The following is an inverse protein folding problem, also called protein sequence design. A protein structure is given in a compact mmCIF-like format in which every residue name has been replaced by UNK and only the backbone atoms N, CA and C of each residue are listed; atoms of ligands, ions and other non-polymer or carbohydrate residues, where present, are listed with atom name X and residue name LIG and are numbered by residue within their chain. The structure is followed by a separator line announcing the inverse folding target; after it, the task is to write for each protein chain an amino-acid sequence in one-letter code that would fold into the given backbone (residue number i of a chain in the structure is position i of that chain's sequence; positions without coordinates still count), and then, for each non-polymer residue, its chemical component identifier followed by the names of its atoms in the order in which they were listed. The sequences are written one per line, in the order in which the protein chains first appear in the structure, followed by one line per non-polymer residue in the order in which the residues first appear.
data_IF_864882552453
#
_entry.id   IF_864882552453
#
_cell.length_a   1.000
_cell.length_b   1.000
_cell.length_c   1.000
_cell.angle_alpha   90.00
_cell.angle_beta   90.00
_cell.angle_gamma   90.00
#
_symmetry.space_group_name_H-M   'P 1'
#
loop_
_entity.id
_entity.type
_entity.pdbx_description
1 polymer ?
#
# COMPACT_ATOMS: atom_id res chain seq x y z
N UNK A 1 -7.11 -13.95 -13.45
CA UNK A 1 -7.65 -13.12 -12.61
C UNK A 1 -7.05 -12.50 -11.32
N UNK A 2 -6.67 -11.30 -11.07
CA UNK A 2 -6.09 -10.83 -9.93
C UNK A 2 -6.92 -11.55 -8.42
N UNK A 3 -6.53 -11.76 -7.90
CA UNK A 3 -7.43 -11.95 -6.26
C UNK A 3 -7.28 -10.70 -5.80
N UNK A 4 -5.92 -10.16 -5.12
CA UNK A 4 -5.89 -9.16 -4.82
C UNK A 4 -4.25 -8.20 -5.19
N UNK A 5 -4.83 -6.65 -4.78
CA UNK A 5 -3.71 -5.74 -4.79
C UNK A 5 -3.21 -5.18 -3.54
N UNK A 6 -2.12 -5.61 -3.45
CA UNK A 6 -1.05 -4.79 -2.04
C UNK A 6 -0.74 -3.16 -2.45
N UNK A 7 -1.12 -2.88 -2.37
CA UNK A 7 -1.12 -0.96 -2.57
C UNK A 7 -0.23 -0.43 -1.29
N UNK A 8 0.95 0.07 -1.24
CA UNK A 8 1.58 0.88 -0.59
C UNK A 8 2.79 1.57 -0.93
N UNK A 9 3.76 1.28 0.22
CA UNK A 9 5.16 1.89 0.33
C UNK A 9 6.40 0.98 0.13
N UNK A 10 7.37 1.07 0.74
CA UNK A 10 8.59 0.54 0.97
C UNK A 10 8.08 -0.83 1.65
N UNK A 11 7.23 -0.82 3.22
CA UNK A 11 6.94 -1.69 3.77
C UNK A 11 5.97 -2.62 2.96
N UNK A 12 5.18 -2.18 2.10
CA UNK A 12 4.43 -3.34 1.17
C UNK A 12 5.57 -3.78 -0.13
N UNK A 13 6.15 -3.16 -0.96
CA UNK A 13 7.46 -3.16 -1.62
C UNK A 13 8.36 -4.41 -1.12
N UNK A 14 8.24 -4.45 0.02
CA UNK A 14 9.95 -5.00 0.70
C UNK A 14 11.08 -4.75 0.68
N UNK A 15 11.38 -3.38 0.30
CA UNK A 15 12.58 -2.72 0.94
C UNK A 15 13.71 -3.72 1.96
N UNK A 16 15.01 -3.83 0.97
CA UNK A 16 16.09 -4.52 2.01
C UNK A 16 16.05 -6.02 2.02
N UNK A 17 14.89 -6.40 1.29
CA UNK A 17 15.13 -8.09 1.28
C UNK A 17 14.77 -8.74 -0.42
N UNK A 18 15.11 -9.63 -0.70
CA UNK A 18 14.70 -10.53 -1.74
C UNK A 18 13.34 -10.42 -2.26
N UNK A 19 13.26 -10.45 -3.85
CA UNK A 19 11.59 -10.30 -3.88
C UNK A 19 10.94 -11.69 -3.21
N UNK A 20 11.45 -12.89 -3.32
CA UNK A 20 11.12 -14.15 -3.07
C UNK A 20 11.27 -14.16 -1.39
N UNK A 21 11.96 -13.27 -0.61
CA UNK A 21 11.77 -13.33 1.06
C UNK A 21 10.54 -12.04 1.39
N UNK A 22 10.09 -11.26 0.28
CA UNK A 22 9.12 -10.25 0.13
C UNK A 22 8.13 -11.56 1.27
N UNK A 23 7.43 -10.40 1.74
CA UNK A 23 6.02 -11.06 3.53
C UNK A 23 5.00 -11.22 2.08
N UNK A 24 4.69 -10.27 1.01
CA UNK A 24 3.42 -10.46 0.16
C UNK A 24 3.71 -11.72 -0.81
N UNK A 25 4.88 -12.03 -1.03
CA UNK A 25 5.20 -13.12 -2.24
C UNK A 25 5.44 -14.35 -1.31
N UNK A 26 5.38 -14.31 -0.13
CA UNK A 26 5.33 -15.74 0.59
C UNK A 26 3.86 -15.98 1.17
N UNK A 27 2.36 -14.87 1.88
CA UNK A 27 1.66 -14.84 1.44
C UNK A 27 0.71 -14.87 0.30
N UNK A 28 1.13 -14.90 -0.34
CA UNK A 28 0.69 -15.20 -2.33
C UNK A 28 1.35 -16.94 -2.56
N UNK A 29 2.31 -17.19 -2.52
CA UNK A 29 2.50 -18.64 -2.10
C UNK A 29 1.47 -19.61 -0.96
N UNK A 30 1.35 -18.94 0.10
CA UNK A 30 0.96 -19.56 1.27
C UNK A 30 -0.45 -19.80 1.19
N UNK A 31 -1.02 -18.56 0.53
CA UNK A 31 -2.73 -18.93 0.69
C UNK A 31 -3.06 -19.43 -0.96
N UNK A 32 -2.17 -19.23 -2.18
CA UNK A 32 -2.12 -20.10 -3.29
C UNK A 32 -3.50 -18.75 -4.07
N UNK A 33 -2.92 -17.52 -3.97
CA UNK A 33 -3.48 -16.54 -4.17
C UNK A 33 -2.67 -15.65 -5.28
N UNK A 34 -3.42 -14.97 -6.65
CA UNK A 34 -2.96 -13.87 -7.41
C UNK A 34 -2.62 -12.75 -7.04
N UNK A 35 -1.52 -12.66 -6.21
CA UNK A 35 -1.00 -11.18 -6.01
C UNK A 35 -0.45 -10.05 -6.43
N UNK A 36 -0.84 -8.89 -6.91
CA UNK A 36 0.25 -8.11 -7.37
C UNK A 36 0.55 -7.19 -6.09
N UNK A 37 1.94 -7.06 -6.11
CA UNK A 37 2.49 -6.16 -5.30
C UNK A 37 2.73 -4.80 -5.83
N UNK A 38 1.92 -3.68 -5.09
CA UNK A 38 2.00 -2.32 -5.58
C UNK A 38 2.37 -1.26 -4.65
N UNK A 39 3.73 -1.89 -4.15
CA UNK A 39 4.52 -1.10 -3.31
C UNK A 39 5.33 -0.62 -3.86
N UNK A 40 5.57 0.56 -3.83
CA UNK A 40 6.45 1.64 -3.98
C UNK A 40 7.66 2.68 -3.08
N UNK A 41 8.59 2.61 -3.14
CA UNK A 41 9.29 3.04 -2.12
C UNK A 41 9.04 4.69 -1.81
N UNK A 42 9.10 4.83 -0.76
CA UNK A 42 9.03 6.63 -0.46
C UNK A 42 7.50 6.71 -0.74
N UNK A 43 6.70 6.61 -1.26
CA UNK A 43 5.42 7.04 -1.67
C UNK A 43 4.80 7.43 -0.29
N UNK A 44 3.72 8.53 -0.50
CA UNK A 44 2.83 9.26 0.09
C UNK A 44 1.87 8.51 0.16
N UNK A 45 0.55 9.00 0.62
CA UNK A 45 -1.12 8.77 0.42
C UNK A 45 -1.35 9.48 -0.73
N UNK A 46 -0.66 10.96 -1.12
CA UNK A 46 -0.77 11.30 -2.08
C UNK A 46 -0.48 10.80 -3.49
N UNK A 47 0.97 10.45 -3.39
CA UNK A 47 1.48 9.10 -4.54
C UNK A 47 0.47 8.29 -4.91
N UNK A 48 -0.16 7.82 -4.02
CA UNK A 48 -0.59 6.31 -3.79
C UNK A 48 -2.11 6.97 -4.63
N UNK A 49 -2.43 7.53 -3.96
CA UNK A 49 -4.33 8.21 -4.95
C UNK A 49 -3.76 8.60 -6.46
N UNK A 50 -2.43 9.19 -6.57
CA UNK A 50 -2.16 9.48 -8.20
C UNK A 50 -1.95 8.39 -9.13
N UNK A 51 -1.68 6.84 -8.30
CA UNK A 51 -1.72 6.01 -9.34
C UNK A 51 -2.68 5.19 -9.05
N UNK A 52 -3.41 5.26 -8.31
CA UNK A 52 -4.82 4.35 -7.68
C UNK A 52 -5.71 3.83 -9.14
N UNK A 53 -6.04 4.18 -10.22
CA UNK A 53 -6.86 4.04 -11.31
C UNK A 53 -5.99 3.39 -11.99
N UNK A 54 -4.68 3.73 -12.24
CA UNK A 54 -3.48 2.41 -13.08
C UNK A 54 -3.54 1.25 -12.45
N UNK A 55 -2.79 1.51 -11.16
CA UNK A 55 -2.53 0.09 -10.22
C UNK A 55 -3.72 -0.86 -10.01
N UNK A 56 -4.71 0.17 -9.18
CA UNK A 56 -5.92 -0.53 -8.87
C UNK A 56 -7.13 -1.47 -9.82
N UNK A 57 -7.67 0.03 -9.99
CA UNK A 57 -8.68 -0.29 -10.77
C UNK A 57 -8.75 -0.73 -12.11
N UNK A 58 -7.54 -0.17 -12.56
CA UNK A 58 -7.50 -1.05 -14.20
C UNK A 58 -7.32 -2.45 -14.41
N UNK A 59 -6.64 -3.23 -13.30
CA UNK A 59 -6.63 -4.44 -12.99
C UNK A 59 -7.80 -5.21 -12.62
N UNK A 60 -9.14 -4.85 -12.24
CA UNK A 60 -10.04 -5.24 -11.97
C UNK A 60 -9.96 -6.40 -10.61
N UNK A 61 -9.24 -6.16 -9.61
CA UNK A 61 -8.81 -6.97 -8.36
C UNK A 61 -9.91 -7.50 -7.95
N UNK A 62 -10.33 -8.40 -7.12
CA UNK A 62 -11.24 -8.87 -6.19
C UNK A 62 -11.06 -8.16 -4.51
N UNK A 63 -9.83 -7.49 -4.62
CA UNK A 63 -9.76 -7.44 -3.49
C UNK A 63 -8.44 -6.73 -3.02
N UNK A 64 -8.25 -5.24 -2.47
CA UNK A 64 -7.08 -4.32 -2.12
C UNK A 64 -7.19 -4.39 -1.15
N UNK A 65 -5.23 -4.56 -0.41
CA UNK A 65 -4.86 -4.43 0.81
C UNK A 65 -4.32 -3.07 0.21
N UNK A 66 -4.58 -1.90 1.19
CA UNK A 66 -3.90 -0.95 1.06
C UNK A 66 -3.43 -0.18 2.79
N UNK A 67 -2.12 0.24 2.77
CA UNK A 67 -1.43 0.42 3.56
C UNK A 67 -0.53 1.80 3.15
N UNK A 68 -0.79 3.11 3.71
CA UNK A 68 0.31 4.10 4.25
C UNK A 68 0.18 4.96 4.90
N UNK A 69 0.56 6.24 4.88
CA UNK A 69 0.82 7.27 5.32
C UNK A 69 2.08 7.91 6.68
N UNK A 70 3.05 6.56 6.37
CA UNK A 70 4.38 7.14 7.21
C UNK A 70 5.24 7.98 6.84
N UNK A 71 5.74 7.83 4.99
CA UNK A 71 6.02 9.08 4.52
C UNK A 71 5.72 10.26 4.28
N UNK A 72 3.74 10.33 4.34
CA UNK A 72 3.28 11.58 4.77
C UNK A 72 3.66 12.12 6.03
N UNK A 73 3.61 11.06 7.25
CA UNK A 73 4.01 11.93 8.71
C UNK A 73 5.74 11.99 8.28
N UNK A 74 6.81 11.64 8.07
CA UNK A 74 8.19 11.85 7.58
C UNK A 74 7.93 13.64 7.04
N UNK A 75 7.15 13.25 6.05
CA UNK A 75 7.65 14.84 5.45
C UNK A 75 6.70 15.98 5.91
N UNK A 76 6.38 15.62 6.99
CA UNK A 76 5.18 16.54 7.96
C UNK A 76 4.20 16.92 7.52
N UNK A 77 3.37 15.90 6.68
CA UNK A 77 2.13 16.15 6.08
C UNK A 77 0.77 15.95 7.11
N UNK A 78 -0.19 16.89 7.26
CA UNK A 78 -1.15 16.56 8.27
C UNK A 78 -1.75 15.17 8.27
N UNK A 79 -1.87 14.33 9.32
CA UNK A 79 -2.70 13.43 9.41
C UNK A 79 -4.70 13.25 8.74
N UNK A 80 -4.74 14.72 8.70
CA UNK A 80 -5.55 14.74 7.97
C UNK A 80 -5.73 14.52 6.56
N UNK A 81 -5.15 14.91 6.07
CA UNK A 81 -4.46 14.57 4.26
C UNK A 81 -4.27 13.47 4.49
N UNK A 82 -3.66 12.34 5.15
CA UNK A 82 -3.87 11.16 5.15
C UNK A 82 -4.97 10.59 5.02
N UNK A 83 -6.34 11.18 6.00
CA UNK A 83 -7.61 10.29 6.46
C UNK A 83 -7.92 10.73 4.99
N UNK A 84 -7.99 11.86 4.34
CA UNK A 84 -8.55 12.24 3.27
C UNK A 84 -8.07 11.65 1.71
N UNK A 85 -7.19 11.35 1.54
CA UNK A 85 -6.17 10.82 0.81
C UNK A 85 -7.18 9.09 0.71
N UNK A 86 -7.34 8.47 1.86
CA UNK A 86 -7.39 7.33 2.20
C UNK A 86 -9.22 6.77 1.72
N UNK A 87 -9.47 7.96 2.04
CA UNK A 87 -11.10 7.82 2.07
C UNK A 87 -11.56 8.17 0.62
N UNK A 88 -10.57 8.86 -0.34
CA UNK A 88 -10.91 9.13 -1.67
C UNK A 88 -10.75 7.60 -2.38
N UNK A 89 -9.84 6.83 -2.15
CA UNK A 89 -9.09 5.57 -2.51
C UNK A 89 -10.26 4.63 -1.91
N UNK A 90 -11.07 4.62 -1.16
CA UNK A 90 -11.65 3.67 -0.56
C UNK A 90 -13.23 3.71 -1.03
N UNK A 91 -13.64 5.05 -1.25
CA UNK A 91 -14.46 4.87 -1.73
C UNK A 91 -14.82 4.20 -3.77
N UNK A 92 -13.63 4.99 -3.98
CA UNK A 92 -13.60 4.26 -5.48
C UNK A 92 -13.23 2.92 -5.89
N UNK A 93 -12.46 2.47 -4.52
CA UNK A 93 -12.62 0.36 -4.83
C UNK A 93 -13.79 0.13 -4.19
N UNK A 94 -15.01 1.04 -3.18
CA UNK A 94 -15.95 0.55 -3.13
C UNK A 94 -16.92 0.54 -4.13
N UNK A 95 -16.61 1.58 -5.04
CA UNK A 95 -17.78 2.34 -5.99
C UNK A 95 -17.55 0.72 -7.46
N UNK A 96 -16.51 0.58 -7.47
CA UNK A 96 -15.63 -0.89 -8.26
C UNK A 96 -15.86 -2.27 -7.93
N UNK A 97 -16.88 -2.16 -6.93
CA UNK A 97 -17.07 -3.39 -6.13
C UNK A 97 -15.79 -4.44 -5.72
N UNK A 98 -14.48 -3.62 -5.21
CA UNK A 98 -13.46 -4.03 -4.90
C UNK A 98 -13.90 -3.82 -3.04
N UNK A 99 -13.35 -5.12 -2.82
CA UNK A 99 -13.14 -5.68 -1.19
C UNK A 99 -11.92 -4.94 -0.38
N UNK A 100 -11.93 -4.05 0.79
CA UNK A 100 -11.26 -3.28 1.41
C UNK A 100 -10.35 -3.82 2.51
N UNK A 101 -9.16 -3.99 2.74
CA UNK A 101 -8.52 -4.46 3.80
C UNK A 101 -7.76 -3.26 4.26
N UNK A 102 -7.71 -2.47 4.70
CA UNK A 102 -6.54 -1.42 5.68
C UNK A 102 -5.85 -1.80 6.20
N UNK A 103 -4.41 -1.87 6.10
CA UNK A 103 -3.20 -2.28 7.17
C UNK A 103 -2.62 -1.04 7.56
N UNK A 104 -2.14 -0.48 9.02
CA UNK A 104 -1.86 -0.01 9.65
C UNK A 104 -0.34 -0.03 9.91
N UNK A 105 0.27 1.00 9.59
CA UNK A 105 1.55 1.14 9.79
C UNK A 105 2.45 1.30 11.09
N UNK A 106 3.11 0.20 11.27
CA UNK A 106 3.65 0.28 12.50
C UNK A 106 4.28 1.77 13.07
N UNK A 107 4.29 1.95 14.03
CA UNK A 107 4.89 3.19 14.72
C UNK A 107 6.38 3.50 14.31
N UNK A 108 7.12 4.62 14.05
CA UNK A 108 8.48 4.53 13.38
C UNK A 108 8.78 6.07 14.19
N UNK A 109 9.65 6.07 14.75
CA UNK A 109 9.83 7.30 15.42
C UNK A 109 11.23 7.77 13.92
N UNK A 110 11.55 9.23 13.94
CA UNK A 110 12.00 9.86 12.89
C UNK A 110 13.76 9.05 12.84
N UNK A 111 14.82 8.68 13.55
CA UNK A 111 15.41 8.56 13.71
C UNK A 111 15.33 6.87 13.20
N UNK A 112 14.57 5.74 13.48
CA UNK A 112 14.56 4.56 13.00
C UNK A 112 14.07 5.01 11.44
N UNK A 113 13.12 5.60 11.25
CA UNK A 113 12.77 5.31 9.79
C UNK A 113 13.80 6.26 8.68
N UNK A 114 14.62 7.24 9.74
CA UNK A 114 15.71 7.73 8.62
C UNK A 114 16.97 5.98 8.27
N UNK A 115 16.78 5.62 9.36
CA UNK A 115 17.38 4.28 9.24
C UNK A 115 16.65 3.34 8.07
N UNK A 116 16.00 3.22 7.92
CA UNK A 116 14.92 2.36 7.43
C UNK A 116 14.74 2.72 5.93
N UNK A 117 15.03 4.19 5.32
CA UNK A 117 14.84 4.52 4.57
C UNK A 117 13.59 4.65 3.81
N UNK A 118 12.33 4.49 4.44
CA UNK A 118 10.67 4.22 4.47
C UNK A 118 10.19 5.44 4.02
#
# INVERSE_FOLDING_TARGET
MIDFIFLGDSLTFGYGVKPKDNWVHKLSEYLKLNILNKGVNGNTTTDMLFRFYEDVVSNSPKSLFIMGGTNDLLSNRPVSKIIENMEVMIKEAFAKNIKVIIGIPPVIDSAMAQALFI
#
